data_IF_078511595669
#
_entry.id   IF_078511595669
#
_cell.length_a   1.000
_cell.length_b   1.000
_cell.length_c   1.000
_cell.angle_alpha   90.00
_cell.angle_beta   90.00
_cell.angle_gamma   90.00
#
_symmetry.space_group_name_H-M   'P 1'
#
loop_
_entity.id
_entity.type
_entity.pdbx_description
1 polymer ?
#
# COMPACT_ATOMS: atom_id res chain seq x y z
N UNK A 1 8.99 11.31 -6.73
CA UNK A 1 8.20 12.33 -7.00
C UNK A 1 6.88 11.45 -6.57
N UNK A 2 5.71 12.56 -5.75
CA UNK A 2 4.75 12.19 -4.76
C UNK A 2 3.62 11.79 -5.33
N UNK A 3 2.93 10.54 -5.38
CA UNK A 3 1.48 10.32 -6.13
C UNK A 3 0.40 10.92 -5.28
N UNK A 4 -0.86 11.36 -5.53
CA UNK A 4 -1.79 11.45 -4.78
C UNK A 4 -2.56 9.53 -4.51
N UNK A 5 -3.81 9.37 -3.91
CA UNK A 5 -4.74 8.25 -3.92
C UNK A 5 -5.10 7.53 -5.28
N UNK A 6 -5.46 8.92 -6.29
CA UNK A 6 -5.96 8.54 -7.44
C UNK A 6 -4.59 7.99 -8.41
N UNK A 7 -3.77 8.74 -8.46
CA UNK A 7 -2.59 8.06 -8.89
C UNK A 7 -2.39 7.05 -8.17
N UNK A 8 -2.15 7.20 -7.22
CA UNK A 8 -1.77 5.45 -6.78
C UNK A 8 -2.54 4.33 -7.05
N UNK A 9 -3.51 4.58 -7.68
CA UNK A 9 -4.47 3.59 -7.58
C UNK A 9 -4.13 3.27 -9.44
N UNK A 10 -4.35 4.24 -10.31
CA UNK A 10 -3.81 4.15 -11.38
C UNK A 10 -2.74 3.26 -11.53
N UNK A 11 -1.58 3.76 -11.32
CA UNK A 11 -0.25 2.78 -10.80
C UNK A 11 -0.21 1.55 -10.59
N UNK A 12 -0.74 1.52 -9.31
CA UNK A 12 -1.05 0.01 -9.25
C UNK A 12 -2.29 -0.89 -9.89
N UNK A 13 -3.41 -0.08 -10.30
CA UNK A 13 -4.30 -0.88 -11.12
C UNK A 13 -5.15 -1.28 -9.82
N UNK A 14 -5.33 -0.73 -9.05
CA UNK A 14 -6.34 -0.99 -7.93
C UNK A 14 -7.67 -0.14 -7.63
N UNK A 15 -8.35 -0.91 -6.95
CA UNK A 15 -9.53 0.39 -7.28
C UNK A 15 -9.71 1.39 -5.62
N UNK A 16 -9.94 2.32 -5.42
CA UNK A 16 -9.99 3.32 -4.08
C UNK A 16 -10.30 2.70 -3.12
N UNK A 17 -11.16 1.89 -3.08
CA UNK A 17 -11.43 1.49 -1.77
C UNK A 17 -10.64 0.25 -1.77
N UNK A 18 -10.33 -0.75 -2.00
CA UNK A 18 -8.73 -1.26 -2.02
C UNK A 18 -8.06 -1.05 -1.56
N UNK A 19 -7.53 0.21 -2.22
CA UNK A 19 -6.15 0.66 -1.45
C UNK A 19 -6.48 1.27 -0.63
N UNK A 20 -7.96 1.94 -0.28
CA UNK A 20 -7.92 2.34 1.57
C UNK A 20 -8.04 1.30 2.25
N UNK A 21 -8.13 0.58 1.92
CA UNK A 21 -8.52 -1.14 2.56
C UNK A 21 -7.07 -1.20 3.30
N UNK A 22 -6.13 -1.39 2.38
CA UNK A 22 -4.87 -1.66 2.28
C UNK A 22 -4.10 -0.75 3.36
N UNK A 23 -4.37 0.53 2.96
CA UNK A 23 -3.84 1.49 4.18
C UNK A 23 -4.31 1.44 5.58
N UNK A 24 -6.00 1.36 5.85
CA UNK A 24 -6.57 1.00 7.13
C UNK A 24 -5.85 0.16 7.81
N UNK A 25 -5.38 -0.80 7.57
CA UNK A 25 -5.03 -2.54 7.53
C UNK A 25 -3.37 -1.99 8.33
N UNK A 26 -2.73 -1.34 7.50
CA UNK A 26 -1.45 -0.91 8.14
C UNK A 26 -0.34 -1.77 7.04
N UNK A 27 -1.41 -1.46 5.97
CA UNK A 27 -0.14 -2.60 5.15
C UNK A 27 0.71 -1.74 4.31
N UNK A 28 0.68 -0.50 4.47
CA UNK A 28 0.98 0.43 3.94
C UNK A 28 2.09 1.45 4.72
N UNK A 29 2.65 1.13 5.41
CA UNK A 29 3.38 1.72 6.63
C UNK A 29 4.53 3.22 6.33
N UNK A 30 4.48 3.16 5.45
CA UNK A 30 5.12 4.71 5.05
C UNK A 30 4.00 5.61 4.43
N UNK A 31 2.89 5.57 4.25
CA UNK A 31 1.82 5.97 3.82
C UNK A 31 2.02 7.68 4.53
N UNK A 32 2.26 8.84 3.24
CA UNK A 32 2.84 10.04 4.04
C UNK A 32 1.14 11.09 3.59
N UNK A 33 1.29 12.07 4.47
CA UNK A 33 0.09 13.18 4.22
C UNK A 33 0.60 14.44 3.71
N UNK A 34 0.13 14.94 2.95
CA UNK A 34 0.21 16.71 2.23
C UNK A 34 -0.42 17.56 3.36
N UNK A 35 -0.15 18.82 3.31
CA UNK A 35 -0.61 20.04 4.51
C UNK A 35 -1.93 19.70 4.75
N UNK A 36 -2.81 19.12 3.36
CA UNK A 36 -4.17 19.07 3.28
C UNK A 36 -4.34 17.95 4.39
N UNK A 37 -4.02 17.20 4.77
CA UNK A 37 -4.02 15.87 5.80
C UNK A 37 -4.63 14.71 4.15
N UNK A 38 -4.33 14.60 3.41
CA UNK A 38 -4.05 13.63 2.41
C UNK A 38 -3.45 12.78 2.22
N UNK A 39 -3.41 11.61 1.79
CA UNK A 39 -2.59 10.67 1.64
C UNK A 39 -2.01 10.48 0.08
N UNK A 40 -0.70 10.63 0.38
CA UNK A 40 0.52 10.50 -1.17
C UNK A 40 1.53 9.93 -1.00
N UNK A 41 1.86 9.42 -1.76
CA UNK A 41 2.51 8.00 -1.96
C UNK A 41 3.66 8.37 -2.50
N UNK A 42 5.18 7.99 -1.90
CA UNK A 42 6.29 8.26 -3.13
C UNK A 42 6.56 6.82 -3.91
N UNK A 43 7.70 7.35 -4.81
CA UNK A 43 7.90 5.56 -5.32
C UNK A 43 7.68 4.38 -5.14
N UNK A 44 8.54 4.39 -3.80
CA UNK A 44 8.78 3.28 -2.81
C UNK A 44 7.38 2.83 -2.22
N UNK A 45 6.29 3.80 -1.92
CA UNK A 45 4.91 3.18 -1.91
C UNK A 45 4.71 2.54 -2.81
N UNK A 46 4.96 2.64 -4.07
CA UNK A 46 4.00 2.33 -5.39
C UNK A 46 4.98 0.95 -5.10
N UNK A 47 6.02 1.07 -5.55
CA UNK A 47 6.35 -0.85 -5.54
C UNK A 47 6.11 -1.38 -4.09
N UNK A 48 5.79 -1.12 -3.46
CA UNK A 48 5.59 -1.91 -2.14
C UNK A 48 4.03 -2.25 -2.40
N UNK A 49 2.85 -1.29 -2.47
CA UNK A 49 1.94 -1.06 -2.89
C UNK A 49 1.75 -2.64 -4.06
N UNK A 50 2.56 -2.57 -5.09
CA UNK A 50 2.50 -3.39 -6.36
C UNK A 50 3.32 -4.92 -6.10
N UNK A 51 3.82 -5.16 -4.51
CA UNK A 51 4.37 -6.07 -4.16
C UNK A 51 2.96 -6.92 -2.93
N UNK A 52 2.32 -5.85 -2.79
CA UNK A 52 1.31 -6.49 -2.05
C UNK A 52 0.04 -7.20 -2.81
N UNK A 53 0.24 -6.70 -3.86
CA UNK A 53 -0.98 -6.94 -5.31
C UNK A 53 -0.30 -8.85 -5.53
N UNK A 54 1.07 -8.66 -6.07
CA UNK A 54 1.07 -9.60 -5.86
C UNK A 54 1.15 -11.37 -4.86
N UNK A 55 1.29 -10.69 -3.54
CA UNK A 55 1.38 -11.46 -2.48
C UNK A 55 -0.21 -11.91 -2.55
N UNK A 56 -1.25 -11.40 -2.73
CA UNK A 56 -2.47 -11.44 -2.77
C UNK A 56 -2.91 -12.32 -4.08
N UNK A 57 -2.42 -12.44 -5.11
CA UNK A 57 -2.75 -12.87 -5.80
C UNK A 57 -1.72 -14.26 -6.04
N UNK A 58 -0.88 -14.50 -5.38
CA UNK A 58 -0.36 -15.90 -4.75
C UNK A 58 -1.35 -16.48 -3.76
N UNK A 59 -2.64 -15.91 -3.29
CA UNK A 59 -3.28 -16.46 -2.22
C UNK A 59 -3.43 -16.24 -1.01
N UNK A 60 -1.97 -14.99 -0.62
CA UNK A 60 -1.95 -15.06 0.59
C UNK A 60 -3.55 -14.27 1.55
N UNK A 61 -3.88 -14.56 2.77
CA UNK A 61 -4.59 -13.69 3.19
C UNK A 61 -4.18 -12.15 3.71
N UNK A 62 -4.78 -11.54 3.82
CA UNK A 62 -4.60 -10.25 5.02
C UNK A 62 -4.09 -10.22 5.86
N UNK A 63 -4.42 -11.53 6.52
CA UNK A 63 -3.50 -11.75 8.11
C UNK A 63 -1.74 -12.36 7.83
N UNK A 64 -2.34 -12.95 6.39
CA UNK A 64 -0.78 -13.66 6.50
C UNK A 64 0.03 -12.38 5.54
N UNK A 65 -0.16 -11.10 4.92
CA UNK A 65 0.66 -10.33 4.62
C UNK A 65 0.75 -9.51 5.51
N UNK A 66 0.30 -9.10 6.79
CA UNK A 66 0.47 -8.68 7.45
C UNK A 66 1.93 -9.01 8.45
N UNK A 67 1.54 -10.32 8.60
CA UNK A 67 3.05 -11.01 9.31
C UNK A 67 4.29 -10.99 8.59
N UNK A 68 3.86 -10.93 7.32
CA UNK A 68 5.00 -11.18 6.31
C UNK A 68 5.81 -9.82 6.57
N UNK A 69 4.77 -8.28 6.47
CA UNK A 69 5.48 -7.49 6.62
C UNK A 69 5.95 -7.03 7.75
N UNK A 70 5.28 -7.63 9.18
CA UNK A 70 5.92 -7.36 10.13
C UNK A 70 7.75 -8.19 10.34
N UNK A 71 7.47 -9.10 9.51
CA UNK A 71 8.95 -9.81 9.61
C UNK A 71 9.89 -9.08 8.48
N UNK A 72 9.59 -8.29 7.17
CA UNK A 72 9.76 -7.29 7.05
C UNK A 72 10.86 -6.50 7.36
N UNK A 73 9.60 -5.70 7.90
CA UNK A 73 10.04 -4.47 8.86
C UNK A 73 10.91 -4.50 10.05
N UNK A 74 11.14 -5.58 10.51
CA UNK A 74 11.79 -6.14 12.15
C UNK A 74 13.37 -6.19 11.12
N UNK A 75 13.77 -6.96 9.92
CA UNK A 75 14.58 -7.41 9.98
C UNK A 75 15.36 -6.05 8.73
#
# INVERSE_FOLDING_TARGET
MLHTMMQACKETNMTYQALKFYCNQGLVPNVKRDKNNRRVFDDRDIAWISSLICLKKCGMSIQEMKEYLSLCLMG
#
